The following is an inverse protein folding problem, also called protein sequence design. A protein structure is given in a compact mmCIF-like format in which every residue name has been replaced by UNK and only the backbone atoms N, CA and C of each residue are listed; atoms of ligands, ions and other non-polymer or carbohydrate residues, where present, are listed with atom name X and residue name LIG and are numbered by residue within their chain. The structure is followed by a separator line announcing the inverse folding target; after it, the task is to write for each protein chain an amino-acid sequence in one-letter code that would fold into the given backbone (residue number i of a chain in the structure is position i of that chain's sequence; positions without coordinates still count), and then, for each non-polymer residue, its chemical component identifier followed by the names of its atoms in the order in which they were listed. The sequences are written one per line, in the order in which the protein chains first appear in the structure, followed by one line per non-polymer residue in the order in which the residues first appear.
data_IF_559889828657
#
_entry.id   IF_559889828657
#
_cell.length_a   1.000
_cell.length_b   1.000
_cell.length_c   1.000
_cell.angle_alpha   90.00
_cell.angle_beta   90.00
_cell.angle_gamma   90.00
#
_symmetry.space_group_name_H-M   'P 1'
#
loop_
_entity.id
_entity.type
_entity.pdbx_description
1 polymer ?
#
# COMPACT_ATOMS: atom_id res chain seq x y z
N UNK A 1 15.21 11.36 11.83
CA UNK A 1 14.98 10.14 12.37
C UNK A 1 16.14 9.17 12.26
N UNK A 2 16.43 8.39 13.30
CA UNK A 2 17.98 7.68 13.28
C UNK A 2 17.69 6.43 12.19
N UNK A 3 16.58 5.93 11.55
CA UNK A 3 16.02 5.38 10.56
C UNK A 3 16.58 5.76 9.20
N UNK A 4 16.97 5.14 8.52
CA UNK A 4 17.57 5.70 7.01
C UNK A 4 16.37 5.00 5.91
N UNK A 5 16.56 3.93 6.29
CA UNK A 5 15.59 3.15 5.29
C UNK A 5 14.02 3.26 5.40
N UNK A 6 12.98 2.92 4.54
CA UNK A 6 11.79 3.13 4.38
C UNK A 6 11.30 1.26 4.24
N UNK A 7 11.26 0.43 4.73
CA UNK A 7 11.15 -1.03 4.30
C UNK A 7 9.60 -1.73 5.03
N UNK A 8 9.39 -1.49 5.82
CA UNK A 8 7.83 -1.67 6.65
C UNK A 8 7.58 -0.97 7.87
N UNK A 9 5.96 -0.75 7.70
CA UNK A 9 6.15 0.16 9.06
C UNK A 9 6.53 -0.37 10.52
N UNK A 10 6.36 -1.27 10.52
CA UNK A 10 7.00 -2.58 11.85
C UNK A 10 8.28 -1.57 12.56
N UNK A 11 8.94 -1.51 11.48
CA UNK A 11 10.42 -0.42 11.77
C UNK A 11 10.61 1.02 12.65
N UNK A 12 8.86 1.45 12.15
CA UNK A 12 8.70 2.82 13.02
C UNK A 12 7.99 2.96 14.25
N UNK A 13 8.38 4.09 14.70
CA UNK A 13 7.69 4.14 16.22
C UNK A 13 6.13 4.88 15.48
N UNK A 14 4.84 5.16 16.37
CA UNK A 14 3.67 5.91 15.97
C UNK A 14 3.56 7.44 15.70
N UNK A 15 4.76 7.93 16.92
CA UNK A 15 4.95 9.07 16.37
C UNK A 15 5.94 9.60 15.49
N UNK A 16 6.64 8.86 14.76
CA UNK A 16 7.61 8.67 13.32
C UNK A 16 6.56 8.50 12.33
N UNK A 17 5.46 7.71 12.48
CA UNK A 17 4.35 7.78 11.17
C UNK A 17 3.70 8.78 11.32
N UNK A 18 3.40 9.30 12.36
CA UNK A 18 2.30 10.75 12.48
C UNK A 18 3.01 11.63 12.12
N UNK A 19 4.63 11.78 11.64
CA UNK A 19 5.23 12.68 11.42
C UNK A 19 5.59 12.66 10.12
N UNK A 20 5.61 11.03 9.26
CA UNK A 20 5.28 11.09 7.54
C UNK A 20 4.04 12.22 7.46
N UNK A 21 2.90 11.73 7.93
CA UNK A 21 1.53 12.06 7.64
C UNK A 21 1.51 13.85 7.87
N UNK A 22 2.34 14.51 8.88
CA UNK A 22 1.93 15.80 9.11
C UNK A 22 3.04 16.79 8.14
N UNK A 23 4.19 15.67 7.78
CA UNK A 23 5.26 16.40 6.36
C UNK A 23 4.60 16.13 5.51
N UNK A 24 3.67 15.27 5.05
CA UNK A 24 2.69 14.68 3.60
C UNK A 24 1.88 15.78 3.50
N UNK A 25 0.77 16.05 4.80
CA UNK A 25 -0.46 17.34 4.29
C UNK A 25 0.03 18.59 4.39
N UNK A 26 1.09 18.94 4.95
CA UNK A 26 1.98 20.00 4.70
C UNK A 26 2.61 20.73 3.08
N UNK A 27 3.11 19.34 2.52
CA UNK A 27 3.71 19.19 1.44
C UNK A 27 2.65 19.18 0.21
N UNK A 28 1.81 18.63 0.58
CA UNK A 28 -0.02 18.54 -0.37
C UNK A 28 -0.06 20.15 -0.29
N UNK A 29 -0.40 20.53 0.80
CA UNK A 29 -0.91 22.06 0.85
C UNK A 29 0.24 22.90 0.20
N UNK A 30 1.38 23.19 -0.07
CA UNK A 30 2.13 23.48 -0.67
C UNK A 30 2.04 23.23 -2.18
N UNK A 31 2.23 21.90 -2.28
CA UNK A 31 1.78 21.55 -3.86
C UNK A 31 0.37 22.37 -4.57
N UNK A 32 -0.26 22.62 -3.71
CA UNK A 32 -1.83 22.79 -4.11
C UNK A 32 -1.94 24.27 -3.99
N UNK A 33 -1.17 25.59 -3.62
CA UNK A 33 -0.84 26.32 -3.54
C UNK A 33 0.34 26.94 -3.85
N UNK A 34 0.76 26.04 -4.95
CA UNK A 34 1.65 26.67 -5.96
C UNK A 34 2.86 26.89 -4.85
N UNK A 35 3.57 26.57 -4.19
CA UNK A 35 4.43 26.77 -3.01
C UNK A 35 5.80 25.99 -3.77
N UNK A 36 6.69 26.55 -4.49
CA UNK A 36 7.79 25.38 -4.10
C UNK A 36 8.30 25.68 -3.53
N UNK A 37 8.81 23.81 -3.22
CA UNK A 37 9.21 22.89 -1.92
C UNK A 37 10.41 21.95 -2.47
N UNK A 38 11.46 22.52 -3.47
CA UNK A 38 12.79 21.85 -3.72
C UNK A 38 13.67 21.34 -2.21
N UNK A 39 13.01 20.68 -1.54
CA UNK A 39 13.86 20.10 -0.31
C UNK A 39 15.22 19.55 -0.28
N UNK A 40 14.91 18.70 -1.76
CA UNK A 40 16.13 17.82 -1.67
C UNK A 40 16.80 18.34 -3.26
N UNK A 41 17.23 19.29 -3.44
CA UNK A 41 17.60 19.94 -4.60
C UNK A 41 18.71 19.12 -4.87
N UNK A 42 19.03 18.90 -6.18
CA UNK A 42 20.42 18.14 -7.09
C UNK A 42 20.42 16.77 -6.31
N UNK A 43 19.70 16.19 -5.28
CA UNK A 43 19.65 14.70 -5.07
C UNK A 43 19.00 13.74 -5.94
N UNK A 44 19.69 12.75 -6.07
CA UNK A 44 19.75 11.79 -7.52
C UNK A 44 18.78 10.47 -6.74
N UNK A 45 17.58 9.81 -7.52
CA UNK A 45 17.02 8.84 -7.17
C UNK A 45 17.12 7.55 -8.31
N UNK A 46 17.19 6.45 -7.71
CA UNK A 46 16.97 5.15 -8.28
C UNK A 46 15.88 4.43 -8.18
N UNK A 47 15.13 4.48 -9.37
CA UNK A 47 14.13 3.40 -9.53
C UNK A 47 14.36 2.17 -9.96
N UNK A 48 14.18 0.90 -9.09
CA UNK A 48 14.83 -0.54 -9.67
C UNK A 48 13.10 -0.83 -9.70
N UNK A 49 12.64 -1.32 -10.74
CA UNK A 49 11.31 -2.37 -10.79
C UNK A 49 11.36 -3.61 -11.25
N UNK A 50 10.91 -4.71 -10.44
CA UNK A 50 11.05 -5.94 -11.05
C UNK A 50 9.47 -6.62 -11.16
N UNK A 51 8.48 -5.61 -10.97
CA UNK A 51 7.48 -5.25 -10.82
C UNK A 51 6.71 -4.16 -11.74
N UNK A 52 6.20 -4.09 -12.81
CA UNK A 52 5.58 -3.08 -13.84
C UNK A 52 4.66 -2.74 -12.14
N UNK A 53 4.90 -0.98 -12.13
CA UNK A 53 3.51 -0.48 -12.09
C UNK A 53 3.31 1.12 -12.75
N UNK A 54 2.00 1.72 -13.27
CA UNK A 54 1.85 2.75 -13.14
C UNK A 54 1.86 4.00 -12.38
N UNK A 55 0.80 3.63 -10.84
CA UNK A 55 1.19 4.60 -9.95
C UNK A 55 2.07 4.83 -8.81
N UNK A 56 2.95 4.03 -8.83
CA UNK A 56 4.44 4.10 -7.50
C UNK A 56 5.42 4.29 -8.35
N UNK A 57 5.22 3.92 -10.00
CA UNK A 57 6.11 4.87 -10.78
C UNK A 57 6.30 6.45 -10.72
N UNK A 58 4.37 6.84 -11.12
CA UNK A 58 4.16 8.20 -11.33
C UNK A 58 4.45 8.95 -10.26
N UNK A 59 4.62 8.07 -8.78
CA UNK A 59 4.13 8.93 -7.41
C UNK A 59 5.56 9.43 -7.31
N UNK A 60 6.90 8.01 -7.32
CA UNK A 60 7.72 8.63 -7.23
C UNK A 60 8.90 9.38 -7.73
N UNK A 61 8.79 9.20 -9.26
CA UNK A 61 9.09 10.51 -9.79
C UNK A 61 8.86 11.76 -10.24
N UNK A 62 7.27 11.99 -9.77
CA UNK A 62 6.44 13.48 -9.46
C UNK A 62 7.08 13.78 -8.07
N UNK A 63 7.08 12.69 -7.00
CA UNK A 63 7.73 13.05 -5.85
C UNK A 63 9.30 13.58 -5.68
N UNK A 64 9.93 13.06 -6.52
CA UNK A 64 11.16 13.40 -6.48
C UNK A 64 11.20 14.68 -7.26
N UNK A 65 11.14 14.77 -8.33
CA UNK A 65 10.72 16.44 -9.67
C UNK A 65 10.20 17.33 -8.97
N UNK A 66 9.16 17.03 -7.60
CA UNK A 66 8.59 18.17 -6.79
C UNK A 66 9.92 18.59 -5.50
N UNK A 67 10.28 17.47 -4.97
CA UNK A 67 11.52 17.59 -4.08
C UNK A 67 12.96 18.19 -5.02
N UNK A 68 12.74 18.42 -6.05
CA UNK A 68 13.71 19.19 -6.88
C UNK A 68 14.83 17.73 -7.42
N UNK A 69 15.18 16.75 -7.13
CA UNK A 69 16.01 15.24 -7.42
C UNK A 69 15.33 14.88 -8.91
N UNK A 70 16.91 14.35 -9.45
CA UNK A 70 16.88 13.93 -10.71
C UNK A 70 16.95 12.59 -10.41
N UNK A 71 15.88 11.46 -11.03
CA UNK A 71 14.74 10.03 -11.50
C UNK A 71 15.55 9.55 -11.99
N UNK A 72 15.91 8.13 -11.97
CA UNK A 72 16.64 7.59 -12.99
C UNK A 72 15.52 6.12 -12.85
N UNK A 73 14.59 5.85 -13.53
CA UNK A 73 14.02 4.50 -13.88
C UNK A 73 14.58 3.36 -14.37
N UNK A 74 14.96 2.46 -13.70
CA UNK A 74 15.58 1.40 -13.85
C UNK A 74 14.80 -0.09 -14.77
N UNK A 75 13.86 -0.27 -15.75
CA UNK A 75 13.32 -1.07 -16.32
C UNK A 75 14.01 -2.68 -15.96
N UNK A 76 12.36 -3.38 -16.08
CA UNK A 76 13.53 -5.42 -15.31
C UNK A 76 13.53 -5.46 -16.42
N UNK A 77 13.61 -5.12 -17.81
CA UNK A 77 14.27 -5.82 -18.98
C UNK A 77 15.46 -5.04 -18.95
N UNK A 78 15.50 -4.39 -18.47
CA UNK A 78 17.08 -3.64 -19.17
C UNK A 78 17.93 -3.66 -17.80
N UNK A 79 17.46 -4.24 -16.20
CA UNK A 79 18.17 -4.85 -15.42
C UNK A 79 19.01 -6.02 -15.24
N UNK A 80 20.32 -5.76 -15.12
CA UNK A 80 21.02 -7.00 -14.30
C UNK A 80 20.33 -7.84 -13.22
N UNK A 81 20.39 -6.72 -12.39
CA UNK A 81 20.29 -7.65 -10.84
C UNK A 81 19.19 -8.95 -11.15
N UNK A 82 19.77 -9.74 -9.63
CA UNK A 82 19.58 -10.70 -9.54
C UNK A 82 19.83 -11.82 -10.62
N UNK A 83 20.41 -11.60 -12.06
CA UNK A 83 20.54 -11.99 -13.11
C UNK A 83 21.78 -12.47 -13.77
N UNK A 84 22.61 -11.30 -13.94
CA UNK A 84 24.42 -11.40 -13.77
C UNK A 84 24.92 -10.69 -12.87
N UNK A 85 24.08 -10.29 -12.15
CA UNK A 85 24.74 -9.15 -10.82
C UNK A 85 24.04 -9.48 -9.68
N UNK A 86 24.78 -9.50 -8.24
CA UNK A 86 23.79 -9.79 -7.09
C UNK A 86 23.52 -8.95 -6.77
N UNK A 87 22.34 -8.83 -5.76
CA UNK A 87 21.65 -7.45 -5.04
C UNK A 87 22.74 -7.00 -3.91
N UNK A 88 23.53 -7.61 -3.51
CA UNK A 88 24.52 -6.91 -3.01
C UNK A 88 25.44 -6.07 -3.93
N UNK A 89 26.05 -6.51 -4.91
CA UNK A 89 26.78 -5.60 -5.84
C UNK A 89 26.34 -4.75 -6.50
N UNK A 90 24.57 -4.96 -7.40
CA UNK A 90 23.87 -3.52 -7.57
C UNK A 90 23.77 -2.42 -6.45
N UNK A 91 23.19 -3.05 -4.87
CA UNK A 91 23.38 -2.25 -4.07
C UNK A 91 24.58 -1.34 -3.82
N UNK A 92 25.33 -1.77 -4.15
CA UNK A 92 27.10 -0.81 -3.60
C UNK A 92 26.94 -0.43 -4.77
N UNK A 93 27.21 -0.91 -6.16
CA UNK A 93 27.00 0.36 -7.03
C UNK A 93 26.19 1.68 -7.37
N UNK A 94 24.97 1.33 -7.08
CA UNK A 94 23.96 2.35 -6.72
C UNK A 94 23.89 3.21 -5.72
N UNK A 95 24.52 2.77 -4.81
CA UNK A 95 24.28 3.61 -3.30
C UNK A 95 25.78 4.35 -3.93
N UNK A 96 26.57 4.30 -4.73
CA UNK A 96 27.70 5.58 -5.11
C UNK A 96 27.37 6.21 -5.74
N UNK A 97 26.67 6.40 -6.84
CA UNK A 97 25.89 7.02 -7.79
C UNK A 97 24.58 7.69 -7.90
N UNK A 98 23.93 7.14 -6.54
CA UNK A 98 22.63 7.99 -6.30
C UNK A 98 22.60 8.22 -4.50
N UNK A 99 21.77 9.08 -4.16
CA UNK A 99 21.53 9.38 -2.66
C UNK A 99 20.41 8.77 -2.58
N UNK A 100 19.50 7.65 -3.03
CA UNK A 100 18.47 7.12 -2.33
C UNK A 100 18.14 6.18 -3.62
N UNK A 101 17.47 4.75 -3.58
CA UNK A 101 17.29 3.67 -4.04
C UNK A 101 15.34 3.56 -3.64
N UNK A 102 14.60 3.84 -4.58
CA UNK A 102 13.18 2.86 -4.58
C UNK A 102 14.09 1.27 -5.39
N UNK A 103 12.37 -0.02 -4.34
CA UNK A 103 12.60 -0.98 -5.33
C UNK A 103 11.37 -1.50 -5.27
N UNK A 104 10.82 -2.05 -5.81
CA UNK A 104 9.44 -2.30 -6.29
C UNK A 104 9.72 -3.70 -6.98
N UNK A 105 9.08 -4.81 -6.24
CA UNK A 105 9.72 -6.46 -6.92
C UNK A 105 8.79 -7.57 -5.90
N UNK A 106 9.46 -8.59 -5.82
CA UNK A 106 9.31 -9.87 -5.04
C UNK A 106 9.67 -10.11 -3.49
N UNK A 107 10.77 -10.72 -3.30
CA UNK A 107 10.70 -10.95 -1.84
C UNK A 107 11.04 -9.60 -1.21
N UNK A 108 10.42 -9.79 0.67
CA UNK A 108 11.23 -8.36 1.20
C UNK A 108 12.44 -8.52 1.41
N UNK A 109 13.14 -9.72 1.81
CA UNK A 109 14.43 -10.27 1.73
C UNK A 109 15.44 -9.50 0.51
N UNK A 110 15.05 -8.99 -0.41
CA UNK A 110 15.62 -8.10 -1.49
C UNK A 110 15.72 -7.10 -1.29
N UNK A 111 14.85 -6.32 -0.90
CA UNK A 111 14.97 -5.17 -0.20
C UNK A 111 15.84 -4.96 0.76
N UNK A 112 15.67 -5.59 1.68
CA UNK A 112 16.56 -5.91 3.01
C UNK A 112 18.00 -6.02 2.37
N UNK A 113 18.36 -6.78 1.79
CA UNK A 113 19.70 -6.88 1.18
C UNK A 113 19.90 -5.38 0.73
N UNK A 114 19.06 -4.88 -0.44
CA UNK A 114 19.44 -3.80 -0.73
C UNK A 114 19.67 -2.93 0.26
N UNK A 115 18.94 -2.56 1.34
CA UNK A 115 19.32 -1.68 2.44
C UNK A 115 20.72 -2.00 3.42
N UNK A 116 20.93 -3.29 3.08
CA UNK A 116 22.27 -3.76 4.02
C UNK A 116 23.34 -3.11 3.22
N UNK A 117 23.17 -3.38 2.16
CA UNK A 117 24.88 -2.79 1.36
C UNK A 117 24.67 -1.47 0.27
N UNK A 118 23.44 -0.63 0.19
CA UNK A 118 23.69 0.03 -0.24
C UNK A 118 24.17 1.44 -0.07
N UNK A 119 24.26 1.40 1.48
CA UNK A 119 25.14 3.29 2.34
C UNK A 119 24.08 3.84 1.61
N UNK A 120 22.99 3.43 1.12
CA UNK A 120 21.78 4.91 1.16
C UNK A 120 20.38 4.64 1.68
N UNK A 121 19.54 5.58 1.53
CA UNK A 121 18.45 4.86 2.36
C UNK A 121 17.91 4.62 1.03
N UNK A 122 16.82 3.50 1.52
CA UNK A 122 16.24 2.59 0.88
C UNK A 122 14.82 2.15 0.98
N UNK A 123 14.56 2.58 -0.01
CA UNK A 123 12.47 2.67 0.10
C UNK A 123 11.67 1.69 -0.70
N UNK A 124 10.85 0.82 -0.16
CA UNK A 124 10.57 -0.32 -0.10
C UNK A 124 9.02 0.35 -0.85
N UNK A 125 8.79 -0.05 -2.34
CA UNK A 125 7.91 0.67 -2.89
C UNK A 125 6.70 -0.23 -2.86
N UNK A 126 6.78 -1.53 -2.90
CA UNK A 126 5.91 -3.21 -2.82
C UNK A 126 7.17 -4.33 -2.89
N UNK A 127 6.63 -5.16 -1.88
CA UNK A 127 7.24 -6.52 -2.16
C UNK A 127 6.20 -7.33 -1.70
N UNK A 128 6.09 -8.57 -1.83
CA UNK A 128 5.27 -9.38 -1.43
C UNK A 128 4.31 -9.74 -0.25
N UNK A 129 5.44 -9.11 0.77
CA UNK A 129 5.04 -9.11 2.21
C UNK A 129 4.28 -7.73 2.73
N UNK A 130 4.92 -6.04 2.18
CA UNK A 130 4.58 -5.42 2.80
C UNK A 130 4.50 -4.20 1.13
N UNK A 131 3.62 -3.30 1.71
CA UNK A 131 3.53 -2.03 1.00
C UNK A 131 3.23 -0.90 1.41
N UNK A 132 4.60 0.01 2.87
CA UNK A 132 4.35 0.43 3.39
C UNK A 132 4.18 2.03 2.79
N UNK A 133 4.40 2.68 1.57
CA UNK A 133 4.15 3.52 1.02
C UNK A 133 2.76 3.98 0.83
N UNK A 134 1.91 2.58 0.25
CA UNK A 134 0.30 2.32 0.23
C UNK A 134 -0.23 3.06 1.64
N UNK A 135 0.10 2.04 2.99
CA UNK A 135 -0.87 2.28 3.96
C UNK A 135 -0.24 4.08 4.30
N UNK A 136 0.65 4.52 3.90
CA UNK A 136 0.98 5.86 4.47
C UNK A 136 -0.06 6.91 3.59
N UNK A 137 -0.44 7.01 2.49
CA UNK A 137 -1.42 7.16 1.74
C UNK A 137 -2.83 7.11 2.49
N UNK A 138 -2.99 5.49 2.35
CA UNK A 138 -4.64 5.49 3.04
C UNK A 138 -4.52 6.25 4.72
N UNK A 139 -3.39 5.97 5.15
CA UNK A 139 -3.52 7.01 6.46
C UNK A 139 -3.72 8.58 6.15
N UNK A 140 -3.17 9.36 5.41
CA UNK A 140 -3.17 10.57 5.08
C UNK A 140 -4.54 10.69 4.58
N UNK A 141 -5.00 9.62 3.73
CA UNK A 141 -6.49 9.85 3.22
C UNK A 141 -7.31 9.81 4.04
N UNK A 142 -7.58 8.89 5.13
CA UNK A 142 -8.24 8.74 6.37
C UNK A 142 -8.04 9.73 7.10
N UNK A 143 -6.87 10.51 7.91
CA UNK A 143 -7.28 11.84 8.68
C UNK A 143 -7.95 13.01 7.54
N UNK A 144 -7.71 12.79 6.45
CA UNK A 144 -7.94 13.66 5.75
C UNK A 144 -9.84 13.75 5.79
N UNK A 145 -10.41 12.92 5.66
CA UNK A 145 -11.75 12.51 5.63
C UNK A 145 -12.45 12.88 7.17
N UNK A 146 -11.74 11.99 8.08
CA UNK A 146 -12.13 11.76 9.32
C UNK A 146 -11.44 12.44 10.53
N UNK A 147 -10.76 13.36 10.32
CA UNK A 147 -9.39 14.20 11.35
C UNK A 147 -8.88 13.24 11.91
N UNK A 148 -9.16 11.94 12.44
CA UNK A 148 -8.56 11.34 12.96
C UNK A 148 -8.31 9.86 12.33
N UNK A 149 -6.54 9.15 13.01
CA UNK A 149 -6.75 7.47 12.71
C UNK A 149 -7.65 6.41 13.92
N UNK A 150 -6.52 7.29 14.94
CA UNK A 150 -6.91 6.46 16.34
C UNK A 150 -8.62 6.16 16.64
N UNK A 151 -8.74 4.59 16.83
CA UNK A 151 -10.42 4.14 16.85
C UNK A 151 -10.60 4.02 15.93
N UNK A 152 -10.58 4.42 14.50
CA UNK A 152 -11.51 4.23 13.15
C UNK A 152 -11.45 2.92 12.74
N UNK A 153 -12.57 1.96 12.48
CA UNK A 153 -12.57 0.62 12.18
C UNK A 153 -12.25 0.71 10.87
N UNK A 154 -11.25 -0.01 10.51
CA UNK A 154 -10.50 -0.12 8.86
C UNK A 154 -10.93 -2.15 8.91
N UNK A 155 -12.32 -2.43 7.57
CA UNK A 155 -12.31 -3.44 7.13
C UNK A 155 -11.59 -4.07 6.41
N UNK A 156 -10.42 -5.23 6.01
CA UNK A 156 -9.91 -5.48 4.71
C UNK A 156 -10.93 -6.43 4.43
N UNK A 157 -11.34 -6.47 3.07
CA UNK A 157 -11.85 -7.68 2.46
C UNK A 157 -11.08 -8.46 1.55
N UNK A 158 -10.82 -9.64 1.50
CA UNK A 158 -9.88 -10.08 0.55
C UNK A 158 -9.24 -11.21 1.09
N UNK A 159 -8.19 -11.40 0.20
CA UNK A 159 -6.64 -12.19 0.38
C UNK A 159 -6.01 -10.99 1.73
N UNK A 160 -5.72 -11.49 2.69
CA UNK A 160 -5.18 -10.58 3.56
C UNK A 160 -3.91 -11.35 3.78
N UNK A 161 -2.94 -12.80 3.66
CA UNK A 161 -2.09 -13.09 3.71
C UNK A 161 -0.39 -12.21 3.15
N UNK A 162 -0.99 -11.36 2.25
CA UNK A 162 0.13 -10.91 1.40
C UNK A 162 0.29 -9.05 2.00
N UNK A 163 0.93 -8.42 0.78
CA UNK A 163 1.15 -7.28 1.06
C UNK A 163 0.15 -6.17 1.95
N UNK A 164 -0.82 -6.18 0.94
CA UNK A 164 -1.80 -4.85 1.82
C UNK A 164 -2.43 -5.20 3.53
N UNK A 165 -2.89 -6.57 3.72
CA UNK A 165 -3.42 -7.14 4.75
C UNK A 165 -2.67 -7.19 5.91
N UNK A 166 -1.50 -7.44 5.50
CA UNK A 166 -0.13 -7.46 6.15
C UNK A 166 0.01 -6.39 6.54
N UNK A 167 0.30 -4.79 5.66
CA UNK A 167 0.69 -3.52 6.11
C UNK A 167 -0.22 -2.68 6.48
N UNK A 168 -1.90 -3.13 6.29
CA UNK A 168 -2.81 -2.65 6.89
C UNK A 168 -2.72 -3.10 8.42
N UNK A 169 -2.80 -3.98 8.61
CA UNK A 169 -3.13 -4.93 9.97
C UNK A 169 -2.01 -3.83 10.84
N UNK A 170 0.00 -3.91 10.42
CA UNK A 170 0.87 -3.54 11.09
C UNK A 170 0.51 -1.85 11.23
N UNK A 171 -0.03 -1.40 10.62
CA UNK A 171 0.03 0.40 10.12
C UNK A 171 -1.20 0.57 11.35
N UNK A 172 -2.09 -0.05 11.38
CA UNK A 172 -4.22 -0.31 12.23
C UNK A 172 -3.38 -0.55 13.52
N UNK A 173 -2.11 -1.61 13.82
CA UNK A 173 -2.22 -1.95 15.04
C UNK A 173 -0.74 -0.79 15.68
N UNK A 174 -0.01 0.15 14.96
CA UNK A 174 1.00 1.38 14.91
C UNK A 174 0.10 2.57 15.61
N UNK A 175 -1.45 2.71 14.86
CA UNK A 175 -1.50 4.18 15.12
C UNK A 175 -3.20 3.78 15.91
N UNK A 176 -3.31 2.90 16.22
CA UNK A 176 -4.24 2.82 17.49
C UNK A 176 -5.88 2.45 16.80
N UNK A 177 -5.41 2.24 15.77
CA UNK A 177 -6.71 2.07 14.93
C UNK A 177 -7.81 0.78 15.35
N UNK A 178 -9.01 0.03 14.98
CA UNK A 178 -9.27 -1.02 14.82
C UNK A 178 -9.52 -1.72 13.19
N UNK A 179 -8.21 -2.90 13.55
CA UNK A 179 -8.53 -3.39 11.99
C UNK A 179 -9.22 -4.86 12.25
N UNK A 180 -10.01 -4.54 11.05
CA UNK A 180 -10.45 -6.08 10.80
C UNK A 180 -10.33 -7.15 9.80
N UNK A 181 -9.42 -8.49 9.66
CA UNK A 181 -9.47 -9.05 8.26
C UNK A 181 -10.54 -9.92 8.33
N UNK A 182 -11.60 -9.48 7.13
CA UNK A 182 -12.92 -9.89 6.77
C UNK A 182 -12.47 -10.54 5.27
N UNK A 183 -12.40 -12.27 5.84
CA UNK A 183 -11.94 -13.39 4.73
C UNK A 183 -12.20 -14.57 5.43
N UNK A 184 -11.99 -15.78 4.37
CA UNK A 184 -11.52 -16.92 5.00
C UNK A 184 -10.40 -17.41 5.72
N UNK A 185 -10.88 -18.31 6.89
CA UNK A 185 -9.82 -18.58 7.60
C UNK A 185 -8.57 -19.18 7.12
N UNK A 186 -8.53 -19.69 5.85
CA UNK A 186 -6.77 -19.37 4.99
C UNK A 186 -6.41 -18.51 4.68
N UNK A 187 -7.25 -17.71 4.63
CA UNK A 187 -6.94 -16.38 4.19
C UNK A 187 -6.33 -15.05 4.87
N UNK A 188 -6.29 -15.52 6.43
CA UNK A 188 -5.84 -14.69 7.42
C UNK A 188 -4.00 -14.10 7.21
N UNK A 189 -3.77 -13.29 8.05
CA UNK A 189 -2.20 -13.10 7.79
C UNK A 189 -1.72 -14.27 8.43
N UNK A 190 -0.30 -14.45 8.31
CA UNK A 190 0.43 -15.10 9.38
C UNK A 190 0.46 -15.27 10.47
N UNK A 191 0.37 -16.09 11.42
CA UNK A 191 0.41 -16.05 13.05
C UNK A 191 1.34 -15.23 14.12
N UNK A 192 2.53 -15.44 13.36
CA UNK A 192 3.94 -14.39 13.86
C UNK A 192 3.50 -13.29 14.01
N UNK A 193 2.75 -12.81 12.23
CA UNK A 193 2.44 -11.05 12.91
C UNK A 193 1.62 -11.07 12.99
N UNK A 194 0.49 -11.44 13.24
CA UNK A 194 -0.65 -11.57 14.06
C UNK A 194 0.05 -11.13 15.64
N UNK A 195 0.01 -11.99 16.51
CA UNK A 195 0.81 -12.30 17.57
C UNK A 195 1.72 -10.85 17.70
N UNK A 196 2.95 -10.27 16.69
CA UNK A 196 3.74 -8.81 17.03
C UNK A 196 2.71 -8.13 16.75
N UNK A 197 1.50 -8.00 16.08
CA UNK A 197 0.88 -6.99 16.15
C UNK A 197 0.10 -6.73 16.87
N UNK A 198 -0.38 -7.65 17.89
CA UNK A 198 -1.07 -7.91 19.22
C UNK A 198 -0.45 -7.19 20.07
N UNK A 199 1.13 -7.70 20.48
CA UNK A 199 1.87 -6.58 21.77
C UNK A 199 1.85 -4.99 21.13
N UNK A 200 1.63 -4.95 19.67
CA UNK A 200 2.16 -3.50 19.41
C UNK A 200 0.64 -2.82 19.51
N UNK A 201 -0.51 -3.65 19.71
CA UNK A 201 -1.75 -3.17 20.12
C UNK A 201 -2.12 -2.76 21.42
N UNK A 202 -1.61 -4.03 22.32
CA UNK A 202 -1.75 -3.83 23.86
C UNK A 202 -0.74 -2.49 23.82
N UNK A 203 0.22 -1.72 23.26
CA UNK A 203 0.63 -0.76 24.11
C UNK A 203 -0.14 0.69 23.48
N UNK A 204 -0.60 0.39 22.08
CA UNK A 204 -1.18 1.76 21.28
C UNK A 204 -2.59 1.66 21.83
N UNK A 205 -3.54 0.38 22.53
CA UNK A 205 -4.86 0.69 22.14
C UNK A 205 -5.49 0.19 21.03
N UNK A 206 -4.86 -0.43 20.00
CA UNK A 206 -5.68 -0.88 18.28
C UNK A 206 -6.16 -2.08 19.31
N UNK A 207 -6.68 -2.05 18.14
CA UNK A 207 -8.09 -3.23 18.24
C UNK A 207 -8.21 -3.93 16.84
N UNK A 208 -7.40 -5.60 16.39
CA UNK A 208 -7.52 -6.75 15.94
C UNK A 208 -8.00 -7.30 15.88
N UNK A 209 -9.25 -8.08 15.12
CA UNK A 209 -10.25 -8.86 14.67
C UNK A 209 -10.16 -9.75 13.32
N UNK A 210 -10.15 -11.10 13.20
CA UNK A 210 -10.58 -12.03 12.51
C UNK A 210 -11.67 -12.42 11.88
N UNK A 211 -12.28 -11.94 10.96
CA UNK A 211 -13.67 -12.31 11.00
C UNK A 211 -14.42 -13.12 9.48
N UNK A 212 -15.06 -13.72 9.41
CA UNK A 212 -15.35 -14.37 8.31
C UNK A 212 -16.69 -13.72 7.64
N UNK A 213 -17.81 -13.73 8.69
CA UNK A 213 -19.20 -13.23 8.23
C UNK A 213 -18.69 -11.46 7.88
N UNK A 214 -19.24 -10.83 6.11
CA UNK A 214 -19.13 -10.36 6.06
C UNK A 214 -20.33 -8.97 6.03
N UNK A 215 -21.27 -9.32 7.29
CA UNK A 215 -21.97 -8.50 8.24
C UNK A 215 -22.13 -8.10 9.37
N UNK A 216 -21.12 -9.12 9.76
CA UNK A 216 -20.93 -8.60 11.21
C UNK A 216 -19.29 -7.98 10.70
N UNK A 217 -18.46 -8.24 10.11
CA UNK A 217 -17.07 -7.52 9.89
C UNK A 217 -17.53 -6.16 9.74
N UNK A 218 -18.39 -6.06 8.76
CA UNK A 218 -18.70 -4.30 8.38
C UNK A 218 -19.44 -3.63 8.99
N UNK A 219 -20.20 -4.32 10.15
CA UNK A 219 -20.74 -3.48 10.47
C UNK A 219 -20.31 -2.33 11.32
N UNK A 220 -20.53 -0.91 11.62
CA UNK A 220 -20.28 0.50 11.95
C UNK A 220 -18.57 0.51 11.76
N UNK A 221 -18.19 -0.03 10.40
CA UNK A 221 -17.04 0.63 9.79
C UNK A 221 -16.77 1.73 9.16
N UNK A 222 -15.80 2.23 9.68
CA UNK A 222 -15.40 4.07 9.12
C UNK A 222 -15.13 3.76 7.58
N UNK A 223 -14.09 2.56 7.18
CA UNK A 223 -13.58 2.49 6.13
C UNK A 223 -13.66 0.91 5.40
N UNK A 224 -14.09 0.42 4.49
CA UNK A 224 -14.07 -0.69 3.58
C UNK A 224 -13.03 -0.70 3.13
N UNK A 225 -12.38 -1.70 2.97
CA UNK A 225 -11.10 -1.49 1.85
C UNK A 225 -10.80 -3.49 1.54
N UNK A 226 -10.37 -3.34 0.00
CA UNK A 226 -10.40 -4.04 -0.71
C UNK A 226 -9.13 -4.14 -1.82
N UNK A 227 -8.70 -5.08 -2.10
CA UNK A 227 -7.75 -5.17 -3.32
C UNK A 227 -7.73 -6.36 -4.11
N UNK A 228 -7.33 -6.52 -5.31
CA UNK A 228 -7.56 -7.78 -6.07
C UNK A 228 -7.60 -8.72 -5.81
N UNK A 229 -7.93 -9.95 -6.00
CA UNK A 229 -8.21 -11.13 -5.46
C UNK A 229 -6.91 -12.03 -5.97
N UNK A 230 -6.21 -11.66 -6.96
CA UNK A 230 -5.10 -12.43 -7.53
C UNK A 230 -4.48 -11.35 -8.02
N UNK A 231 -2.69 -11.18 -7.34
CA UNK A 231 -1.99 -10.77 -7.20
C UNK A 231 -0.73 -10.22 -8.65
N UNK A 232 -0.79 -9.51 -9.27
CA UNK A 232 0.87 -9.09 -10.08
C UNK A 232 1.92 -10.36 -10.19
N UNK A 233 1.88 -11.32 -10.89
CA UNK A 233 2.95 -12.52 -11.12
C UNK A 233 2.29 -14.10 -10.56
N UNK A 234 1.06 -14.05 -10.25
CA UNK A 234 0.66 -15.39 -9.47
C UNK A 234 0.14 -16.10 -10.98
N UNK A 235 0.47 -17.44 -10.63
CA UNK A 235 -0.24 -18.20 -12.25
C UNK A 235 -1.78 -17.97 -11.89
N UNK A 236 -1.83 -17.64 -14.08
CA UNK A 236 -3.64 -18.54 -13.75
C UNK A 236 -4.09 -19.76 -13.50
N UNK A 237 -3.61 -20.22 -13.30
CA UNK A 237 -4.21 -21.59 -12.48
C UNK A 237 -4.63 -21.37 -11.06
N UNK A 238 -4.98 -20.44 -10.49
CA UNK A 238 -5.11 -19.80 -8.85
C UNK A 238 -6.25 -18.93 -9.43
N UNK A 239 -6.75 -18.19 -10.54
CA UNK A 239 -8.15 -17.66 -10.53
C UNK A 239 -9.63 -18.21 -10.28
N UNK A 240 -9.67 -19.41 -10.55
CA UNK A 240 -10.79 -20.07 -9.97
C UNK A 240 -10.86 -20.46 -8.83
N UNK A 241 -9.57 -20.99 -8.24
CA UNK A 241 -9.83 -21.29 -6.66
C UNK A 241 -10.11 -19.63 -5.78
N UNK A 242 -9.57 -18.57 -6.09
CA UNK A 242 -9.54 -17.41 -5.33
C UNK A 242 -10.69 -16.91 -5.57
N UNK A 243 -11.63 -16.76 -6.61
CA UNK A 243 -12.82 -16.38 -7.25
C UNK A 243 -13.71 -16.79 -6.00
N UNK A 244 -13.59 -18.46 -6.41
CA UNK A 244 -14.82 -19.49 -5.63
C UNK A 244 -14.55 -19.16 -3.82
N UNK A 245 -13.23 -18.89 -3.57
CA UNK A 245 -12.73 -18.48 -2.09
C UNK A 245 -13.48 -17.11 -1.66
N UNK A 246 -13.23 -16.22 -2.35
CA UNK A 246 -13.23 -14.72 -2.25
C UNK A 246 -14.74 -14.20 -2.27
N UNK A 247 -14.91 -14.74 -3.44
CA UNK A 247 -16.20 -14.47 -3.90
C UNK A 247 -17.86 -14.08 -2.93
N UNK A 248 -17.59 -14.17 -1.56
CA UNK A 248 -18.61 -13.72 -0.80
C UNK A 248 -17.99 -12.48 -0.03
N UNK A 249 -17.01 -12.36 -0.17
CA UNK A 249 -16.54 -11.15 0.37
C UNK A 249 -15.59 -9.81 -0.49
N UNK A 250 -16.60 -10.01 -1.89
CA UNK A 250 -16.80 -9.26 -2.76
C UNK A 250 -17.52 -8.10 -2.08
N UNK A 251 -16.51 -6.69 -1.79
CA UNK A 251 -17.58 -5.57 -1.60
C UNK A 251 -18.87 -4.55 -2.44
N UNK A 252 -19.92 -4.52 -1.99
CA UNK A 252 -20.66 -4.47 -2.46
C UNK A 252 -21.66 -3.43 -1.48
N UNK A 253 -23.13 -3.17 -2.17
CA UNK A 253 -23.75 -2.06 -1.35
C UNK A 253 -24.16 -2.31 -0.52
N UNK A 254 -24.66 -3.99 -0.17
CA UNK A 254 -25.03 -3.93 1.09
C UNK A 254 -23.93 -4.30 2.37
N UNK A 255 -22.79 -4.09 1.74
CA UNK A 255 -21.76 -4.31 3.06
C UNK A 255 -21.22 -2.60 3.55
N UNK A 256 -21.75 -2.00 2.27
CA UNK A 256 -21.61 -0.47 2.88
C UNK A 256 -22.86 0.10 2.99
N UNK A 257 -23.81 -0.48 3.12
CA UNK A 257 -25.02 0.17 3.65
C UNK A 257 -25.26 -0.51 5.40
N UNK A 258 -24.16 -1.59 5.24
CA UNK A 258 -24.58 -2.31 6.67
C UNK A 258 -23.09 -0.92 7.97
N UNK A 259 -22.10 -0.80 6.82
CA UNK A 259 -21.15 0.16 7.63
C UNK A 259 -22.08 1.09 7.92
N UNK A 260 -23.12 2.16 7.00
CA UNK A 260 -23.34 3.29 6.95
C UNK A 260 -23.13 4.05 6.27
N UNK A 261 -23.92 5.23 6.10
CA UNK A 261 -23.79 6.44 5.08
C UNK A 261 -22.39 7.23 4.98
N UNK A 262 -21.57 7.02 5.97
CA UNK A 262 -20.30 7.87 6.75
C UNK A 262 -19.11 6.66 6.33
N UNK A 263 -19.13 5.70 5.72
CA UNK A 263 -18.01 4.77 5.82
C UNK A 263 -17.97 5.47 4.67
N UNK A 264 -16.12 5.15 3.85
CA UNK A 264 -15.69 4.94 3.12
C UNK A 264 -14.97 3.96 2.22
N UNK A 265 -15.12 3.59 1.14
CA UNK A 265 -14.39 2.71 0.30
C UNK A 265 -13.03 2.89 -0.33
N UNK A 266 -12.40 2.53 -0.26
CA UNK A 266 -10.68 2.65 -0.29
C UNK A 266 -10.32 1.21 -0.94
N UNK A 267 -9.09 1.72 -2.44
CA UNK A 267 -8.49 0.57 -2.97
C UNK A 267 -7.17 0.90 -3.57
N UNK A 268 -6.02 0.24 -2.91
CA UNK A 268 -5.05 0.67 -3.89
C UNK A 268 -4.96 0.84 -5.00
N UNK A 269 -5.66 0.03 -5.85
CA UNK A 269 -6.01 -0.11 -7.47
C UNK A 269 -4.53 -0.53 -8.12
N UNK A 270 -4.80 -1.48 -9.20
CA UNK A 270 -5.92 -1.22 -10.12
C UNK A 270 -7.11 -2.01 -9.34
N UNK A 271 -8.05 -1.94 -9.78
CA UNK A 271 -9.47 -2.70 -9.58
C UNK A 271 -10.34 -3.00 -10.16
N UNK A 272 -10.82 -4.40 -10.13
CA UNK A 272 -11.60 -5.23 -11.31
C UNK A 272 -13.27 -4.74 -11.02
N UNK A 273 -13.66 -3.78 -10.97
CA UNK A 273 -14.87 -3.26 -11.01
C UNK A 273 -16.23 -3.21 -12.31
N UNK A 274 -15.35 -3.64 -13.45
CA UNK A 274 -16.16 -3.04 -14.71
C UNK A 274 -15.04 -4.26 -15.95
N UNK A 275 -16.04 -4.09 -16.80
CA UNK A 275 -15.80 -4.88 -18.08
C UNK A 275 -14.80 -3.90 -19.39
N UNK A 276 -14.17 -2.97 -19.06
CA UNK A 276 -13.43 -1.64 -19.58
C UNK A 276 -12.04 -2.42 -19.97
N UNK A 277 -11.82 -3.05 -18.87
CA UNK A 277 -10.25 -3.83 -19.21
C UNK A 277 -10.00 -4.74 -19.54
N UNK A 278 -8.79 -5.23 -20.45
CA UNK A 278 -8.63 -6.86 -20.78
C UNK A 278 -8.93 -8.04 -20.15
N UNK A 279 -8.39 -7.96 -18.93
CA UNK A 279 -8.85 -9.10 -18.09
C UNK A 279 -10.32 -8.74 -17.38
N UNK A 280 -10.55 -7.72 -17.36
CA UNK A 280 -11.80 -7.78 -16.89
C UNK A 280 -13.21 -8.73 -17.66
N UNK A 281 -12.58 -8.60 -19.15
CA UNK A 281 -12.92 -9.17 -20.53
C UNK A 281 -13.16 -10.68 -20.18
N UNK A 282 -12.07 -11.14 -20.40
CA UNK A 282 -11.34 -12.61 -19.94
C UNK A 282 -11.87 -12.88 -18.86
N UNK A 283 -11.95 -12.98 -17.81
CA UNK A 283 -12.77 -12.92 -15.96
C UNK A 283 -13.81 -13.35 -16.43
N UNK A 284 -15.05 -12.25 -17.25
CA UNK A 284 -16.50 -12.43 -17.35
C UNK A 284 -16.00 -13.68 -18.37
N UNK A 285 -15.78 -13.96 -19.34
CA UNK A 285 -15.87 -15.02 -20.74
C UNK A 285 -15.89 -16.30 -20.10
N UNK A 286 -14.61 -16.30 -19.18
CA UNK A 286 -14.21 -17.30 -18.28
C UNK A 286 -14.93 -17.54 -17.06
N UNK A 287 -15.74 -17.01 -16.26
CA UNK A 287 -16.11 -16.71 -14.91
C UNK A 287 -17.87 -16.14 -15.17
N UNK A 288 -18.13 -15.78 -15.91
CA UNK A 288 -19.59 -15.12 -16.04
C UNK A 288 -19.59 -14.05 -14.90
N UNK A 289 -18.76 -13.29 -14.48
CA UNK A 289 -18.80 -12.42 -13.58
C UNK A 289 -18.17 -11.01 -13.99
N UNK A 290 -18.81 -9.77 -14.08
CA UNK A 290 -19.21 -8.91 -14.30
C UNK A 290 -18.05 -7.19 -13.55
N UNK A 291 -18.29 -8.09 -12.33
CA UNK A 291 -16.63 -7.52 -10.85
C UNK A 291 -16.27 -8.58 -11.08
N UNK A 292 -15.43 -8.25 -9.62
CA UNK A 292 -14.52 -9.07 -8.83
C UNK A 292 -14.55 -8.88 -7.19
N UNK A 293 -13.32 -8.11 -7.12
CA UNK A 293 -13.44 -7.63 -5.19
C UNK A 293 -14.24 -6.33 -5.06
N UNK A 294 -15.30 -5.91 -5.93
CA UNK A 294 -15.49 -4.57 -5.87
C UNK A 294 -16.77 -4.39 -6.44
N UNK A 295 -17.95 -3.91 -6.63
CA UNK A 295 -18.88 -3.77 -7.55
C UNK A 295 -18.54 -2.33 -8.13
N UNK A 296 -19.10 -2.23 -9.37
CA UNK A 296 -19.19 -0.96 -10.20
C UNK A 296 -19.74 0.03 -9.30
N UNK A 297 -21.12 -0.44 -9.18
CA UNK A 297 -21.77 0.68 -7.93
C UNK A 297 -20.89 1.51 -6.90
N UNK A 298 -20.39 0.32 -5.78
CA UNK A 298 -19.79 0.61 -4.74
C UNK A 298 -18.04 1.75 -5.20
N UNK A 299 -17.72 0.98 -6.75
CA UNK A 299 -16.45 1.78 -7.22
C UNK A 299 -16.79 3.34 -6.90
N UNK A 300 -18.06 3.40 -8.26
CA UNK A 300 -18.04 5.01 -8.60
C UNK A 300 -19.19 5.71 -8.04
N UNK A 301 -19.39 5.07 -6.62
CA UNK A 301 -19.96 6.02 -5.51
C UNK A 301 -19.29 6.95 -4.93
N UNK A 302 -20.05 8.20 -4.23
CA UNK A 302 -20.05 8.68 -3.39
C UNK A 302 -18.84 8.51 -1.98
N UNK A 303 -19.21 7.03 -1.85
CA UNK A 303 -18.61 6.86 -0.60
C UNK A 303 -17.26 6.57 -0.58
N UNK A 304 -16.34 6.32 -2.41
CA UNK A 304 -15.47 5.88 -2.86
C UNK A 304 -14.69 7.07 -3.11
N UNK A 305 -13.20 6.79 -2.43
CA UNK A 305 -12.33 7.63 -2.04
C UNK A 305 -11.06 7.37 -2.46
N UNK A 306 -10.93 6.41 -3.41
CA UNK A 306 -9.56 5.75 -4.07
C UNK A 306 -9.33 6.26 -5.32
N UNK A 307 -9.81 7.79 -5.79
CA UNK A 307 -8.39 8.75 -6.31
C UNK A 307 -7.82 9.70 -5.30
N UNK A 308 -8.49 9.63 -3.90
CA UNK A 308 -8.15 10.25 -3.10
C UNK A 308 -6.74 9.92 -2.41
N UNK A 309 -6.77 8.62 -2.57
CA UNK A 309 -6.32 7.78 -1.85
C UNK A 309 -4.73 7.61 -2.78
N UNK A 310 -5.63 7.40 -3.72
CA UNK A 310 -4.03 7.27 -5.25
C UNK A 310 -3.07 9.01 -5.14
N UNK A 311 -3.82 10.00 -5.16
CA UNK A 311 -3.27 11.30 -5.21
C UNK A 311 -2.49 11.44 -3.87
N UNK A 312 -2.55 10.62 -2.97
CA UNK A 312 -1.49 11.28 -1.64
C UNK A 312 -0.86 10.30 -1.50
N UNK A 313 -0.86 8.96 -2.73
CA UNK A 313 0.82 8.11 -2.86
C UNK A 313 2.00 8.94 -2.97
N UNK A 314 1.67 10.28 -3.75
CA UNK A 314 3.09 10.94 -4.38
C UNK A 314 3.31 12.06 -2.75
N UNK A 315 2.26 12.64 -2.08
CA UNK A 315 2.39 13.05 -1.31
C UNK A 315 3.30 13.02 0.51
N UNK A 316 2.80 11.23 0.70
CA UNK A 316 3.56 10.56 1.35
C UNK A 316 4.99 9.78 0.66
N UNK A 317 5.06 9.52 -0.40
CA UNK A 317 6.09 9.40 -0.67
C UNK A 317 7.36 10.83 -0.83
N UNK A 318 7.12 11.58 -0.79
CA UNK A 318 7.39 13.45 -0.28
C UNK A 318 7.87 13.40 0.70
N UNK A 319 6.93 13.17 2.03
CA UNK A 319 7.85 13.08 3.01
C UNK A 319 8.68 12.04 3.53
N UNK A 320 8.46 10.89 3.05
CA UNK A 320 9.36 9.79 3.74
C UNK A 320 10.99 10.13 2.73
N UNK A 321 10.82 10.81 1.93
CA UNK A 321 12.23 11.00 1.09
C UNK A 321 12.80 12.38 1.81
N UNK A 322 11.90 13.47 1.99
CA UNK A 322 12.38 14.40 2.65
C UNK A 322 13.00 14.13 3.98
N UNK A 323 12.32 13.43 4.90
CA UNK A 323 12.78 12.88 6.29
C UNK A 323 13.67 11.88 6.43
N UNK A 324 14.05 11.45 5.21
CA UNK A 324 15.74 10.37 5.28
C UNK A 324 16.34 10.49 4.45
N UNK A 325 16.45 11.40 3.73
CA UNK A 325 17.51 12.03 2.74
C UNK A 325 17.98 13.38 3.18
#
# INVERSE_FOLDING_TARGET
MNQKHFLKLLDFTPAEIQHFLDVAADLKAKKKAGIPHKLLADKQLALIFEKTSTRTRCAFEVAGRDLGMGVTYLDPSASQIGKKESIADTARVLGRMYDGIEYRGFGQNIVEELAAYAGVPVFNGLTNEFHPTQILADFLTIQEHFGSLKGKKLVYCGDARYNMGNSLMVGCAKMGMHFVACTAKEYFPDEKLIETCKEIAAETGAVLEFITDPMEATRGADVIYTDVWVSMGEPDSVWEQRIHALKPYQVNKAMMDNAGSQCRFMHCLPAFHDLNTTIGKQIHEKFDLTAMEVTDEVFESAQSIVFDEAENRMHTIKAVMAATL
#
